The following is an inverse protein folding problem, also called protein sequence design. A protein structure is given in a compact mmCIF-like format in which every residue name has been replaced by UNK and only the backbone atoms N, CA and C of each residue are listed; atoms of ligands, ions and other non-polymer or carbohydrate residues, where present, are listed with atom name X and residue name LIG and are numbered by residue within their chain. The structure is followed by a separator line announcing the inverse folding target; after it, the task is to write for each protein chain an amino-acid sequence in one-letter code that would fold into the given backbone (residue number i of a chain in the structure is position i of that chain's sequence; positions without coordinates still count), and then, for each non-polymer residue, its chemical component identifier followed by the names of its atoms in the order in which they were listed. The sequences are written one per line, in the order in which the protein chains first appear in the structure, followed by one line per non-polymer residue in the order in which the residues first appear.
data_IF_890802763154
#
_entry.id   IF_890802763154
#
_cell.length_a   1.000
_cell.length_b   1.000
_cell.length_c   1.000
_cell.angle_alpha   90.00
_cell.angle_beta   90.00
_cell.angle_gamma   90.00
#
_symmetry.space_group_name_H-M   'P 1'
#
loop_
_entity.id
_entity.type
_entity.pdbx_description
1 polymer ?
#
# COMPACT_ATOMS: atom_id res chain seq x y z
N UNK A 1 -5.88 -16.98 -9.10
CA UNK A 1 -5.92 -15.47 -9.96
C UNK A 1 -4.35 -14.99 -9.92
N UNK A 2 -3.28 -14.99 -10.85
CA UNK A 2 -2.39 -14.68 -10.84
C UNK A 2 -2.59 -12.78 -11.62
N UNK A 3 -2.59 -12.39 -10.84
CA UNK A 3 -2.96 -10.87 -11.46
C UNK A 3 -1.36 -10.51 -12.05
N UNK A 4 -1.62 -10.28 -13.28
CA UNK A 4 -0.37 -9.57 -14.35
C UNK A 4 -0.15 -8.12 -13.51
N UNK A 5 1.00 -7.49 -13.09
CA UNK A 5 1.87 -6.24 -12.98
C UNK A 5 1.08 -5.31 -14.03
N UNK A 6 0.52 -5.43 -15.14
CA UNK A 6 -0.24 -4.41 -16.29
C UNK A 6 -1.14 -4.63 -15.61
N UNK A 7 -2.21 -5.52 -15.60
CA UNK A 7 -3.30 -5.16 -14.90
C UNK A 7 -3.77 -4.68 -14.16
N UNK A 8 -2.95 -5.11 -12.67
CA UNK A 8 -2.33 -4.31 -11.46
C UNK A 8 -2.86 -2.75 -11.83
N UNK A 9 -1.44 -2.26 -12.45
CA UNK A 9 -1.44 -0.81 -13.13
C UNK A 9 -2.27 -0.43 -13.32
N UNK A 10 -3.07 -0.72 -14.59
CA UNK A 10 -4.17 -0.19 -14.81
C UNK A 10 -5.40 -0.41 -14.03
N UNK A 11 -5.76 -1.35 -13.39
CA UNK A 11 -6.99 -0.77 -11.90
C UNK A 11 -6.55 -0.31 -11.23
N UNK A 12 -4.77 0.07 -10.57
CA UNK A 12 -4.96 1.22 -9.63
C UNK A 12 -5.26 2.47 -10.36
N UNK A 13 -5.03 2.34 -11.91
CA UNK A 13 -4.70 3.83 -12.47
C UNK A 13 -6.77 4.29 -12.48
N UNK A 14 -7.14 2.92 -12.80
CA UNK A 14 -8.34 2.90 -12.85
C UNK A 14 -9.13 3.76 -11.40
N UNK A 15 -9.25 3.33 -10.33
CA UNK A 15 -9.37 3.35 -8.78
C UNK A 15 -8.78 4.86 -8.45
N UNK A 16 -7.66 5.15 -8.96
CA UNK A 16 -7.29 6.64 -8.80
C UNK A 16 -7.50 8.10 -9.96
N UNK A 17 -7.54 7.59 -10.94
CA UNK A 17 -7.74 8.46 -11.91
C UNK A 17 -9.43 9.32 -11.93
N UNK A 18 -10.62 8.80 -10.95
CA UNK A 18 -11.91 9.14 -11.49
C UNK A 18 -11.90 10.27 -10.18
N UNK A 19 -12.15 11.92 -10.46
CA UNK A 19 -12.55 12.89 -9.31
C UNK A 19 -13.89 12.94 -9.04
N UNK A 20 -14.67 11.98 -9.40
CA UNK A 20 -15.93 11.80 -9.14
C UNK A 20 -16.46 10.97 -8.22
N UNK A 21 -17.87 10.08 -8.31
CA UNK A 21 -18.41 9.22 -7.22
C UNK A 21 -18.03 7.90 -7.80
N UNK A 22 -16.86 7.42 -8.12
CA UNK A 22 -16.27 6.33 -7.71
C UNK A 22 -17.27 5.02 -7.39
N UNK A 23 -17.66 3.99 -8.11
CA UNK A 23 -18.42 3.07 -7.09
C UNK A 23 -17.16 2.13 -7.03
N UNK A 24 -17.06 1.40 -5.92
CA UNK A 24 -16.03 0.24 -5.47
C UNK A 24 -16.19 -0.87 -7.04
N UNK A 25 -15.33 -1.60 -7.28
CA UNK A 25 -14.97 -2.68 -7.92
C UNK A 25 -14.80 -4.22 -7.58
N UNK A 26 -15.62 -5.11 -8.27
CA UNK A 26 -15.11 -6.11 -8.11
C UNK A 26 -13.50 -6.69 -7.74
N UNK A 27 -13.00 -6.21 -8.80
CA UNK A 27 -11.54 -6.34 -9.53
C UNK A 27 -10.45 -5.99 -7.90
N UNK A 28 -10.21 -6.47 -7.20
CA UNK A 28 -9.30 -6.05 -6.41
C UNK A 28 -8.23 -5.87 -6.94
N UNK A 29 -6.87 -5.49 -6.29
CA UNK A 29 -5.67 -4.95 -6.39
C UNK A 29 -4.43 -6.52 -5.55
N UNK A 30 -5.33 -7.24 -4.77
CA UNK A 30 -5.02 -8.04 -3.95
C UNK A 30 -5.90 -9.11 -3.26
N UNK A 31 -5.54 -10.44 -3.48
CA UNK A 31 -6.68 -11.22 -2.78
C UNK A 31 -6.83 -10.88 -1.36
N UNK A 32 -7.69 -10.98 -0.89
CA UNK A 32 -7.76 -10.25 0.33
C UNK A 32 -8.05 -11.11 1.84
N UNK A 33 -7.67 -12.47 1.57
CA UNK A 33 -7.20 -13.58 2.23
C UNK A 33 -6.28 -14.28 1.98
N UNK A 34 -4.93 -13.81 0.98
CA UNK A 34 -3.94 -13.91 0.99
C UNK A 34 -3.01 -14.34 1.82
N UNK A 35 -2.32 -14.99 2.38
CA UNK A 35 -1.00 -14.75 3.23
C UNK A 35 0.12 -14.58 2.55
N UNK A 36 -0.27 -15.40 0.91
CA UNK A 36 1.02 -15.48 0.31
C UNK A 36 1.11 -14.04 -0.44
N UNK A 37 3.08 -13.80 -0.48
CA UNK A 37 3.02 -12.37 -0.85
C UNK A 37 2.78 -12.22 -2.57
N UNK A 38 2.03 -11.29 -2.57
CA UNK A 38 1.82 -10.53 -4.09
C UNK A 38 2.76 -10.10 -4.57
N UNK A 39 3.25 -10.54 -5.65
CA UNK A 39 4.83 -9.85 -6.02
C UNK A 39 4.22 -8.19 -6.32
N UNK A 40 4.21 -7.58 -5.06
CA UNK A 40 4.43 -6.29 -5.27
C UNK A 40 5.99 -5.94 -4.42
N UNK A 41 6.01 -4.50 -4.59
CA UNK A 41 7.54 -4.33 -3.79
C UNK A 41 7.71 -4.46 -2.42
N UNK A 42 6.59 -4.04 -2.13
CA UNK A 42 6.69 -3.77 -0.16
C UNK A 42 5.16 -5.05 0.07
N UNK A 43 5.64 -6.18 1.30
CA UNK A 43 4.48 -6.85 1.30
C UNK A 43 3.36 -6.19 2.36
N UNK A 44 2.28 -6.41 1.86
CA UNK A 44 1.00 -5.63 2.64
C UNK A 44 0.00 -7.00 3.23
N UNK A 45 0.81 -7.26 4.20
CA UNK A 45 -0.76 -8.88 4.95
C UNK A 45 -2.27 -8.38 4.68
N UNK A 46 -2.97 -9.00 5.47
CA UNK A 46 -4.32 -9.32 5.29
C UNK A 46 -4.72 -8.34 6.17
N UNK A 47 -4.06 -7.96 7.30
CA UNK A 47 -4.64 -7.05 8.30
C UNK A 47 -4.29 -5.25 7.47
N UNK A 48 -4.14 -5.12 6.53
CA UNK A 48 -3.78 -3.83 5.75
C UNK A 48 -4.69 -3.95 4.65
N UNK A 49 -5.70 -4.78 4.75
CA UNK A 49 -6.75 -4.58 3.85
C UNK A 49 -7.63 -3.20 3.88
N UNK A 50 -8.02 -3.25 5.12
CA UNK A 50 -8.66 -1.71 5.67
C UNK A 50 -8.32 -0.60 4.79
N UNK A 51 -6.61 -0.43 5.37
CA UNK A 51 -6.07 0.53 4.50
C UNK A 51 -6.25 0.63 3.37
N UNK A 52 -5.87 -0.56 2.29
CA UNK A 52 -5.73 -0.71 1.05
C UNK A 52 -7.41 -0.37 0.46
N UNK A 53 -8.49 -0.30 1.58
CA UNK A 53 -10.09 0.25 1.20
C UNK A 53 -10.45 -1.41 0.33
N UNK A 54 -9.95 -2.42 0.87
CA UNK A 54 -10.59 -3.81 0.19
C UNK A 54 -11.56 -4.31 1.65
N UNK A 55 -12.89 -4.31 1.35
CA UNK A 55 -14.17 -4.62 2.01
C UNK A 55 -15.02 -5.80 1.63
N UNK A 56 -15.82 -6.55 2.61
CA UNK A 56 -16.85 -7.25 1.76
C UNK A 56 -17.63 -6.51 1.89
N UNK A 57 -18.40 -6.19 0.99
CA UNK A 57 -19.94 -5.23 0.71
C UNK A 57 -21.05 -6.13 0.46
N UNK A 58 -22.00 -5.99 0.22
CA UNK A 58 -23.48 -6.37 0.17
C UNK A 58 -23.50 -5.62 -0.75
N UNK A 59 -23.66 -6.02 -2.14
CA UNK A 59 -24.21 -6.15 -3.20
C UNK A 59 -25.41 -6.46 -3.71
N UNK A 60 -26.09 -6.13 -4.72
CA UNK A 60 -27.94 -6.55 -5.58
C UNK A 60 -27.66 -6.78 -7.33
N UNK A 61 -27.89 -8.14 -7.44
CA UNK A 61 -27.93 -8.57 -8.56
C UNK A 61 -29.69 -9.50 -8.52
N UNK A 62 -30.39 -8.71 -9.50
CA UNK A 62 -31.53 -9.40 -9.74
C UNK A 62 -32.35 -9.81 -8.04
N UNK A 63 -32.46 -8.31 -7.65
CA UNK A 63 -33.32 -8.05 -6.19
C UNK A 63 -32.49 -9.02 -5.29
N UNK A 64 -31.35 -9.65 -5.36
CA UNK A 64 -31.45 -10.53 -4.52
C UNK A 64 -29.96 -10.21 -3.73
N UNK A 65 -29.79 -10.09 -2.92
CA UNK A 65 -28.21 -9.40 -2.13
C UNK A 65 -27.31 -10.85 -2.22
N UNK A 66 -25.85 -10.40 -2.15
CA UNK A 66 -25.24 -11.31 -2.35
C UNK A 66 -23.53 -9.97 -1.78
N UNK A 67 -22.64 -10.80 -0.64
CA UNK A 67 -21.48 -10.63 0.19
C UNK A 67 -20.11 -10.74 -1.49
N UNK A 68 -19.59 -9.43 -1.53
CA UNK A 68 -18.40 -9.76 -2.44
C UNK A 68 -17.30 -8.66 -2.13
N UNK A 69 -16.24 -9.05 -2.05
CA UNK A 69 -14.83 -8.25 -1.67
C UNK A 69 -15.08 -7.28 -2.55
N UNK A 70 -14.65 -5.71 -2.63
CA UNK A 70 -14.54 -5.01 -3.51
C UNK A 70 -13.28 -3.82 -2.95
N UNK A 71 -13.17 -3.48 -3.87
CA UNK A 71 -11.99 -2.88 -3.46
C UNK A 71 -12.39 -1.28 -4.24
N UNK A 72 -12.12 -0.22 -2.76
CA UNK A 72 -12.41 1.29 -3.19
C UNK A 72 -11.13 2.01 -3.82
N UNK A 73 -10.79 3.54 -3.56
CA UNK A 73 -9.69 4.30 -3.62
C UNK A 73 -9.63 4.94 -2.42
N UNK A 74 -10.33 4.86 -1.44
CA UNK A 74 -10.31 5.49 0.00
C UNK A 74 -8.97 4.90 0.90
N UNK A 75 -8.25 4.76 0.20
CA UNK A 75 -6.74 4.58 1.42
C UNK A 75 -6.37 5.34 2.50
N UNK A 76 -5.97 4.67 3.68
CA UNK A 76 -6.01 5.22 4.78
C UNK A 76 -5.33 4.64 5.72
N UNK A 77 -3.81 4.58 5.22
CA UNK A 77 -2.70 3.76 6.28
C UNK A 77 -2.34 4.65 7.05
N UNK A 78 -2.32 4.67 8.70
CA UNK A 78 -2.36 5.30 9.61
C UNK A 78 -0.90 5.61 10.44
N UNK A 79 -0.83 6.49 11.16
CA UNK A 79 0.40 6.71 11.50
C UNK A 79 0.93 5.45 12.59
N UNK A 80 1.86 4.60 12.43
CA UNK A 80 2.25 3.60 13.31
C UNK A 80 2.71 2.62 12.45
N UNK A 81 1.93 2.82 11.49
CA UNK A 81 1.57 1.50 10.25
C UNK A 81 2.74 1.27 9.59
N UNK A 82 3.38 0.11 9.99
CA UNK A 82 4.99 -0.31 9.30
C UNK A 82 5.23 -1.41 8.65
N UNK A 83 5.62 -0.86 7.19
CA UNK A 83 5.66 -2.11 5.98
C UNK A 83 7.00 -2.66 5.24
N UNK A 84 7.07 -3.76 5.41
CA UNK A 84 8.83 -4.62 4.86
C UNK A 84 8.21 -4.73 3.57
N UNK A 85 9.51 -4.93 2.73
CA UNK A 85 10.01 -5.11 1.24
C UNK A 85 9.60 -7.25 1.33
N UNK A 86 9.50 -7.74 2.66
CA UNK A 86 9.83 -9.13 2.61
C UNK A 86 8.77 -9.61 3.74
N UNK A 87 7.77 -10.75 3.37
CA UNK A 87 7.29 -11.16 4.61
C UNK A 87 7.70 -11.94 5.59
N UNK A 88 8.72 -12.21 5.42
CA UNK A 88 9.96 -12.71 6.20
C UNK A 88 9.87 -11.50 7.67
N UNK A 89 9.87 -10.92 7.46
CA UNK A 89 9.77 -9.27 8.00
C UNK A 89 8.89 -10.10 9.19
N UNK A 90 7.91 -10.58 9.22
CA UNK A 90 6.53 -10.82 10.39
C UNK A 90 7.11 -11.92 10.94
N UNK A 91 8.22 -12.66 11.19
CA UNK A 91 8.86 -13.72 11.72
C UNK A 91 9.67 -13.76 12.74
N UNK A 92 10.30 -14.11 13.66
CA UNK A 92 11.21 -13.49 14.69
C UNK A 92 12.13 -12.46 14.48
N UNK A 93 12.51 -11.42 14.99
CA UNK A 93 12.81 -10.36 14.57
C UNK A 93 14.57 -10.41 14.09
N UNK A 94 15.25 -11.37 15.02
CA UNK A 94 16.33 -11.37 14.39
C UNK A 94 16.79 -12.07 13.59
N UNK A 95 15.63 -12.62 12.89
CA UNK A 95 15.88 -13.64 11.83
C UNK A 95 15.45 -12.41 10.34
N UNK A 96 14.20 -11.90 10.59
CA UNK A 96 12.89 -10.98 9.78
C UNK A 96 14.48 -10.07 8.80
N UNK A 97 15.16 -9.03 10.18
CA UNK A 97 16.03 -8.48 9.86
C UNK A 97 18.00 -8.47 8.78
N UNK A 98 17.52 -9.96 8.61
CA UNK A 98 18.44 -10.67 7.84
C UNK A 98 18.27 -10.37 6.09
N UNK A 99 16.62 -10.39 6.50
CA UNK A 99 16.02 -10.77 4.90
C UNK A 99 15.31 -9.29 4.27
N UNK A 100 14.65 -8.34 5.55
CA UNK A 100 14.53 -6.55 5.30
C UNK A 100 15.54 -6.06 4.29
N UNK A 101 15.80 -5.36 3.15
CA UNK A 101 16.24 -4.42 2.41
C UNK A 101 15.31 -2.90 2.56
N UNK A 102 14.23 -2.80 2.72
CA UNK A 102 13.73 -1.94 3.56
C UNK A 102 12.34 -1.88 3.98
N UNK A 103 12.39 -0.80 4.32
CA UNK A 103 11.13 -0.64 5.53
C UNK A 103 10.26 0.56 5.49
N UNK A 104 9.51 0.60 5.56
CA UNK A 104 8.39 2.09 5.74
C UNK A 104 7.36 2.39 6.76
N UNK A 105 7.74 3.55 7.66
CA UNK A 105 7.07 3.70 8.49
C UNK A 105 6.22 4.95 8.70
N UNK A 106 5.12 4.65 8.29
CA UNK A 106 4.16 5.92 8.36
C UNK A 106 4.08 6.84 10.00
N UNK A 107 4.72 8.29 9.40
CA UNK A 107 4.52 9.36 10.77
C UNK A 107 4.04 10.38 10.87
N UNK A 108 3.01 10.54 9.89
CA UNK A 108 2.13 11.44 9.67
C UNK A 108 0.93 10.77 8.51
N UNK A 109 -0.25 10.87 8.87
CA UNK A 109 -1.17 10.81 7.61
C UNK A 109 -2.14 11.12 7.97
N UNK A 110 -3.15 12.12 6.77
CA UNK A 110 -4.26 12.10 6.71
C UNK A 110 -4.94 10.69 5.69
N UNK A 111 -6.43 10.27 5.63
CA UNK A 111 -7.08 9.27 5.00
C UNK A 111 -7.49 10.03 3.27
N UNK A 112 -7.47 9.16 2.19
CA UNK A 112 -7.67 9.42 1.03
C UNK A 112 -9.35 9.28 1.01
N UNK A 113 -10.41 10.34 0.65
CA UNK A 113 -11.62 10.33 0.96
C UNK A 113 -12.53 11.66 -0.59
N UNK A 114 -13.76 10.98 -0.28
CA UNK A 114 -14.54 12.25 -0.79
C UNK A 114 -15.42 13.07 0.09
N UNK A 115 -14.85 14.11 -0.32
CA UNK A 115 -15.20 15.60 0.30
C UNK A 115 -16.36 15.82 -0.16
N UNK A 116 -17.13 16.60 0.78
CA UNK A 116 -18.84 17.26 0.77
C UNK A 116 -18.80 18.13 -0.20
N UNK A 117 -17.84 18.20 -1.17
CA UNK A 117 -17.99 19.27 -2.54
C UNK A 117 -17.74 17.82 -3.75
N UNK A 118 -17.54 16.86 -3.58
CA UNK A 118 -17.92 15.83 -4.08
C UNK A 118 -16.53 15.60 -5.22
N UNK A 119 -15.22 16.33 -4.64
CA UNK A 119 -14.40 15.82 -5.11
C UNK A 119 -13.46 14.78 -3.72
N UNK A 120 -12.65 14.08 -4.50
CA UNK A 120 -12.15 12.93 -3.96
C UNK A 120 -10.82 14.00 -3.12
N UNK A 121 -10.38 13.97 -2.16
CA UNK A 121 -8.76 13.71 -1.88
C UNK A 121 -7.75 13.03 -1.95
N UNK A 122 -6.73 13.24 -2.45
CA UNK A 122 -5.81 11.77 -2.34
C UNK A 122 -5.22 11.32 -1.03
N UNK A 123 -5.55 12.29 -0.09
CA UNK A 123 -4.79 11.92 1.20
C UNK A 123 -3.60 12.23 1.38
N UNK A 124 -2.30 12.36 2.63
CA UNK A 124 -1.57 12.96 2.79
C UNK A 124 -1.02 11.94 3.66
N UNK A 125 -0.03 11.56 3.28
CA UNK A 125 1.27 10.96 4.17
C UNK A 125 2.89 11.64 4.18
N UNK A 126 3.09 11.31 5.72
CA UNK A 126 4.31 11.21 5.99
C UNK A 126 5.25 10.28 6.03
N UNK A 127 5.89 9.49 5.61
CA UNK A 127 6.36 8.28 6.17
C UNK A 127 8.49 8.40 6.84
N UNK A 128 8.57 7.21 7.00
CA UNK A 128 10.30 7.18 7.11
C UNK A 128 10.72 6.30 6.69
N UNK A 129 11.69 6.26 5.46
CA UNK A 129 12.31 5.14 4.83
C UNK A 129 13.85 4.58 5.66
N UNK A 130 13.23 3.48 6.10
CA UNK A 130 14.73 2.84 7.01
C UNK A 130 14.96 1.68 6.31
N UNK A 131 16.23 2.03 6.76
CA UNK A 131 17.39 0.64 5.70
C UNK A 131 18.17 0.11 6.73
N UNK A 132 18.39 -1.37 6.85
CA UNK A 132 19.10 -2.23 7.32
C UNK A 132 20.47 -2.06 7.42
N UNK A 133 21.50 -1.51 9.02
CA UNK A 133 22.74 -1.43 9.00
C UNK A 133 23.28 -2.53 7.94
N UNK A 134 25.23 -2.18 8.09
CA UNK A 134 26.15 -2.91 7.30
C UNK A 134 26.07 -4.94 7.80
N UNK A 135 25.58 -4.35 9.06
CA UNK A 135 25.81 -5.43 10.18
C UNK A 135 24.03 -6.34 9.87
N UNK A 136 22.91 -5.95 9.65
CA UNK A 136 22.31 -6.02 10.11
C UNK A 136 21.68 -6.33 11.41
N UNK A 137 21.91 -5.36 11.79
CA UNK A 137 21.28 -5.42 13.19
C UNK A 137 20.61 -4.74 13.84
N UNK A 138 20.00 -3.14 12.94
CA UNK A 138 19.52 -2.31 13.18
C UNK A 138 19.17 -1.76 11.41
N UNK A 139 17.51 -1.08 11.66
CA UNK A 139 17.25 -0.61 10.60
C UNK A 139 17.65 1.36 10.98
N UNK A 140 17.61 1.96 10.35
CA UNK A 140 18.49 3.30 10.59
C UNK A 140 17.68 4.11 9.13
N UNK A 141 17.21 5.50 9.87
CA UNK A 141 16.25 6.09 8.75
C UNK A 141 17.31 6.83 8.02
N UNK A 142 16.49 6.29 6.28
CA UNK A 142 17.65 6.86 5.38
C UNK A 142 17.25 8.44 5.18
N UNK A 143 15.65 8.73 4.92
CA UNK A 143 15.29 9.81 4.58
C UNK A 143 13.72 9.48 4.83
N UNK A 144 13.46 11.00 5.31
CA UNK A 144 11.42 11.22 5.34
C UNK A 144 11.26 11.53 3.98
N UNK A 145 9.91 11.03 3.11
CA UNK A 145 9.29 10.85 2.15
C UNK A 145 7.52 11.43 3.00
N UNK A 146 7.28 12.37 1.76
CA UNK A 146 6.20 13.02 1.55
C UNK A 146 5.24 12.77 0.78
N UNK A 147 3.62 12.34 0.38
CA UNK A 147 3.27 12.00 -0.77
C UNK A 147 1.35 11.58 -0.14
N UNK A 148 0.74 11.83 -1.35
CA UNK A 148 -0.78 10.99 -0.89
C UNK A 148 -0.38 9.86 -0.48
N UNK A 149 -1.87 8.90 -0.49
CA UNK A 149 -2.04 7.91 0.27
C UNK A 149 -2.29 7.34 -1.27
N UNK A 150 -2.44 7.58 -2.35
CA UNK A 150 -2.25 6.89 -3.87
C UNK A 150 -1.11 6.78 -4.21
N UNK A 151 -0.15 7.74 -3.93
CA UNK A 151 1.75 7.62 -4.56
C UNK A 151 1.96 6.46 -3.40
N UNK A 152 1.37 6.30 -1.91
CA UNK A 152 2.06 5.26 -1.31
C UNK A 152 1.50 4.28 -1.61
N UNK A 153 0.20 4.16 -2.07
CA UNK A 153 -0.13 2.74 -2.33
C UNK A 153 0.84 2.35 -3.62
N UNK A 154 0.66 3.34 -4.45
CA UNK A 154 1.68 3.04 -5.80
C UNK A 154 3.30 2.74 -5.54
N UNK A 155 3.64 3.58 -4.24
CA UNK A 155 5.35 3.10 -3.83
C UNK A 155 4.84 1.49 -3.69
N UNK A 156 3.85 0.92 -2.47
CA UNK A 156 3.53 -0.36 -1.96
C UNK A 156 3.73 -1.79 -3.13
N UNK A 157 2.66 -1.04 -4.31
CA UNK A 157 2.80 -1.80 -5.49
C UNK A 157 4.05 -1.96 -6.26
N UNK A 158 4.24 -1.22 -7.16
CA UNK A 158 5.11 -0.74 -7.91
C UNK A 158 6.87 -0.15 -7.88
N UNK A 159 7.30 -0.18 -6.06
CA UNK A 159 8.46 0.53 -5.80
C UNK A 159 8.26 2.08 -5.92
N UNK A 160 9.50 2.49 -5.50
CA UNK A 160 9.31 3.69 -5.56
C UNK A 160 10.10 4.32 -6.99
N UNK A 161 9.40 5.44 -7.35
CA UNK A 161 9.77 6.56 -8.55
C UNK A 161 11.17 6.58 -8.34
N UNK A 162 11.84 6.67 -9.70
CA UNK A 162 13.29 6.80 -10.38
C UNK A 162 13.91 7.70 -9.00
N UNK A 163 13.62 8.98 -9.10
CA UNK A 163 13.82 10.04 -8.37
C UNK A 163 14.11 9.72 -6.96
N UNK A 164 12.75 9.13 -6.54
CA UNK A 164 13.30 8.75 -5.07
C UNK A 164 13.69 7.12 -4.86
N UNK A 165 14.52 6.71 -5.64
CA UNK A 165 15.03 5.46 -5.66
C UNK A 165 16.63 5.73 -5.40
N UNK A 166 17.07 6.99 -6.28
CA UNK A 166 18.09 7.46 -6.45
C UNK A 166 18.51 8.27 -5.16
N UNK A 167 17.60 8.91 -4.32
CA UNK A 167 17.53 9.57 -3.76
C UNK A 167 17.76 8.23 -2.23
N UNK A 168 16.95 7.09 -2.63
CA UNK A 168 17.43 5.94 -1.77
C UNK A 168 18.58 5.37 -1.64
N UNK A 169 19.53 5.23 -2.70
CA UNK A 169 20.67 4.95 -2.79
C UNK A 169 21.78 5.59 -2.52
N UNK A 170 21.60 6.94 -2.48
CA UNK A 170 22.37 8.09 -2.19
C UNK A 170 22.62 7.83 -0.80
N UNK A 171 21.83 7.57 -0.01
CA UNK A 171 22.24 7.64 1.57
C UNK A 171 22.89 6.55 2.08
N UNK A 172 22.67 5.42 1.04
CA UNK A 172 23.73 4.04 1.75
C UNK A 172 24.79 4.10 0.65
N UNK A 173 26.05 5.12 0.53
CA UNK A 173 27.21 5.62 0.02
C UNK A 173 27.74 6.02 1.35
#
# INVERSE_FOLDING_TARGET
MKTDLADTLRLFQDLTSQLGKQKRTEKLLKIPQSESPVEWFMCAPTFFNNALDIRNTERKKDKQSYWVWTQGADFSFSVGDTLYDTFEAYKPWNEALITVNICLQVTRAVPAGGSDSGFRFPGKISADVLLPNKQRTKLLKALEIEMTQHEFVSFIIFGPEKHLSERIESTQK
#
